data_IF_667862552174
#
_entry.id   IF_667862552174
#
_cell.length_a   1.000
_cell.length_b   1.000
_cell.length_c   1.000
_cell.angle_alpha   90.00
_cell.angle_beta   90.00
_cell.angle_gamma   90.00
#
_symmetry.space_group_name_H-M   'P 1'
#
loop_
_entity.id
_entity.type
_entity.pdbx_description
1 polymer ?
#
# COMPACT_ATOMS: atom_id res chain seq x y z
N UNK A 1 -11.74 0.35 -10.56
CA UNK A 1 -11.86 -1.48 -9.74
C UNK A 1 -12.11 -1.96 -11.22
N UNK A 2 -11.45 -3.27 -10.81
CA UNK A 2 -11.04 -4.39 -12.00
C UNK A 2 -10.87 -5.89 -11.29
N UNK A 3 -11.54 -6.88 -11.64
CA UNK A 3 -11.54 -8.08 -11.14
C UNK A 3 -10.41 -8.06 -10.87
N UNK A 4 -9.47 -8.31 -11.54
CA UNK A 4 -7.91 -8.40 -11.17
C UNK A 4 -7.19 -8.01 -9.97
N UNK A 5 -7.46 -6.78 -9.77
CA UNK A 5 -7.42 -6.00 -8.40
C UNK A 5 -7.86 -6.78 -7.10
N UNK A 6 -9.04 -6.84 -7.11
CA UNK A 6 -9.77 -7.21 -6.29
C UNK A 6 -9.26 -8.81 -5.69
N UNK A 7 -9.40 -9.73 -7.19
CA UNK A 7 -9.05 -10.89 -6.82
C UNK A 7 -7.42 -11.33 -5.92
N UNK A 8 -6.74 -10.53 -6.60
CA UNK A 8 -5.35 -10.34 -6.89
C UNK A 8 -4.56 -10.35 -4.92
N UNK A 9 -5.27 -8.68 -4.61
CA UNK A 9 -5.26 -8.20 -3.94
C UNK A 9 -5.84 -9.13 -2.44
N UNK A 10 -7.37 -9.88 -2.86
CA UNK A 10 -7.58 -11.06 -1.78
C UNK A 10 -6.97 -12.02 -1.70
N UNK A 11 -6.35 -12.57 -2.74
CA UNK A 11 -5.68 -13.85 -2.64
C UNK A 11 -4.15 -13.54 -1.79
N UNK A 12 -3.73 -12.25 -2.05
CA UNK A 12 -2.67 -12.05 -1.45
C UNK A 12 -2.70 -11.72 0.37
N UNK A 13 -3.95 -11.21 0.30
CA UNK A 13 -3.93 -11.26 2.41
C UNK A 13 -4.65 -12.34 2.54
N UNK A 14 -5.38 -13.25 1.82
CA UNK A 14 -5.56 -14.70 2.54
C UNK A 14 -4.98 -15.54 2.39
N UNK A 15 -3.26 -15.23 1.41
CA UNK A 15 -2.63 -16.15 1.32
C UNK A 15 -3.21 -17.20 0.47
N UNK A 16 -3.97 -17.36 -0.34
CA UNK A 16 -4.33 -18.15 -1.25
C UNK A 16 -3.19 -18.50 -2.50
N UNK A 17 -2.58 -19.67 -2.64
CA UNK A 17 -1.19 -20.12 -2.71
C UNK A 17 -1.25 -20.92 -4.52
N UNK A 18 -2.97 -21.17 -4.62
CA UNK A 18 -3.40 -21.48 -6.11
C UNK A 18 -3.41 -20.40 -6.62
N UNK A 19 -4.12 -19.80 -6.01
CA UNK A 19 -4.79 -17.59 -7.14
C UNK A 19 -3.21 -17.17 -7.02
N UNK A 20 -2.48 -17.13 -6.26
CA UNK A 20 -0.91 -16.26 -6.22
C UNK A 20 -0.40 -17.26 -7.51
N UNK A 21 -0.15 -18.03 -7.25
CA UNK A 21 0.53 -18.90 -8.24
C UNK A 21 0.16 -18.74 -9.67
N UNK A 22 -1.23 -19.29 -9.57
CA UNK A 22 -1.81 -18.74 -11.18
C UNK A 22 -1.59 -17.04 -12.01
N UNK A 23 -1.71 -16.21 -11.02
CA UNK A 23 -0.51 -14.86 -10.98
C UNK A 23 0.33 -14.44 -11.05
N UNK A 24 1.42 -15.78 -10.92
CA UNK A 24 2.49 -15.46 -10.31
C UNK A 24 3.73 -14.42 -11.75
N UNK A 25 3.03 -14.63 -12.99
CA UNK A 25 3.76 -13.98 -13.87
C UNK A 25 3.04 -12.49 -14.10
N UNK A 26 2.10 -12.24 -13.96
CA UNK A 26 1.55 -10.54 -13.20
C UNK A 26 2.41 -10.27 -12.27
N UNK A 27 1.98 -11.00 -11.26
CA UNK A 27 3.09 -10.74 -9.94
C UNK A 27 4.30 -9.60 -10.27
N UNK A 28 5.04 -11.37 -11.34
CA UNK A 28 6.33 -10.78 -11.75
C UNK A 28 6.26 -9.86 -12.43
N UNK A 29 5.67 -9.20 -13.09
CA UNK A 29 5.74 -7.91 -14.18
C UNK A 29 4.97 -6.89 -13.41
N UNK A 30 4.62 -7.07 -12.70
CA UNK A 30 3.64 -5.54 -11.86
C UNK A 30 4.82 -5.30 -10.94
N UNK A 31 5.86 -6.08 -10.27
CA UNK A 31 7.31 -5.96 -9.45
C UNK A 31 8.48 -5.18 -10.17
N UNK A 32 8.36 -5.72 -11.70
CA UNK A 32 9.51 -5.19 -11.82
C UNK A 32 9.03 -4.19 -12.73
N UNK A 33 8.24 -3.88 -13.25
CA UNK A 33 7.72 -2.27 -13.46
C UNK A 33 7.59 -1.36 -12.81
N UNK A 34 7.44 -1.76 -11.13
CA UNK A 34 7.62 -0.64 -10.33
C UNK A 34 8.84 -0.26 -9.63
N UNK A 35 9.60 -1.51 -9.60
CA UNK A 35 11.65 -1.53 -9.42
C UNK A 35 11.85 -0.56 -10.74
N UNK A 36 11.51 -0.72 -12.04
CA UNK A 36 12.00 -0.32 -13.18
C UNK A 36 12.00 1.98 -12.94
N UNK A 37 10.49 1.98 -12.57
CA UNK A 37 9.64 3.38 -12.17
C UNK A 37 10.34 3.90 -10.77
N UNK A 38 10.99 3.03 -9.66
CA UNK A 38 11.56 3.66 -9.03
C UNK A 38 13.33 3.70 -9.11
N UNK A 39 13.51 2.89 -9.62
CA UNK A 39 14.74 3.07 -10.32
C UNK A 39 15.44 4.84 -10.97
N UNK A 40 14.20 4.95 -12.12
CA UNK A 40 14.16 6.23 -12.46
C UNK A 40 14.32 7.18 -12.14
N UNK A 41 12.93 7.46 -10.34
CA UNK A 41 13.16 8.24 -9.64
C UNK A 41 14.28 8.36 -8.94
N UNK A 42 14.67 7.31 -8.39
CA UNK A 42 16.37 7.56 -7.50
C UNK A 42 16.99 8.42 -8.05
N UNK A 43 17.37 8.07 -9.43
CA UNK A 43 18.30 8.97 -10.54
C UNK A 43 18.14 10.17 -10.76
N UNK A 44 16.49 10.63 -10.72
CA UNK A 44 16.37 11.74 -10.64
C UNK A 44 16.59 12.19 -9.20
N UNK A 45 16.59 11.90 -8.04
CA UNK A 45 16.79 12.27 -6.82
C UNK A 45 18.22 12.46 -6.37
N UNK A 46 18.60 11.84 -7.05
CA UNK A 46 20.25 11.84 -6.75
C UNK A 46 20.96 12.93 -6.25
N UNK A 47 19.75 13.88 -7.26
CA UNK A 47 20.61 15.71 -6.97
C UNK A 47 19.76 16.28 -5.67
N UNK A 48 19.27 15.87 -4.72
CA UNK A 48 18.28 16.18 -3.80
C UNK A 48 18.30 15.39 -2.55
N UNK A 49 19.25 15.43 -1.88
CA UNK A 49 19.28 14.60 -0.23
C UNK A 49 18.22 14.92 0.19
N UNK A 50 18.29 13.89 1.13
CA UNK A 50 16.75 14.68 2.24
C UNK A 50 15.36 14.39 1.02
N UNK A 51 15.10 13.69 0.21
CA UNK A 51 13.85 13.79 -0.40
C UNK A 51 12.65 12.69 0.60
N UNK A 52 11.86 13.54 1.18
CA UNK A 52 10.98 12.81 1.43
C UNK A 52 9.31 13.41 1.43
N UNK A 53 8.17 12.61 1.21
CA UNK A 53 6.77 12.97 1.27
C UNK A 53 5.43 12.00 2.53
N UNK A 54 4.57 11.76 2.01
CA UNK A 54 4.14 11.43 3.16
C UNK A 54 2.87 11.26 1.70
N UNK A 55 2.16 9.50 2.56
CA UNK A 55 1.17 9.01 1.72
C UNK A 55 0.09 8.99 2.38
N UNK A 56 -0.78 8.78 1.81
CA UNK A 56 -2.27 8.49 3.04
C UNK A 56 -2.95 6.98 2.80
N UNK A 57 -3.64 6.71 3.30
CA UNK A 57 -4.19 5.01 3.12
C UNK A 57 -5.26 4.81 3.90
N UNK A 58 -6.40 4.85 3.73
CA UNK A 58 -7.72 4.01 4.68
C UNK A 58 -7.79 2.40 4.35
N UNK A 59 -8.13 2.17 5.42
CA UNK A 59 -7.93 0.48 5.75
C UNK A 59 -9.19 0.51 6.63
N UNK A 60 -9.89 -0.70 6.10
CA UNK A 60 -10.89 -1.27 7.23
C UNK A 60 -10.14 -2.79 7.94
N UNK A 61 -9.88 -2.82 9.41
CA UNK A 61 -9.36 -3.76 10.18
C UNK A 61 -10.38 -4.15 10.91
N UNK A 62 -10.60 -5.09 10.96
CA UNK A 62 -11.55 -6.38 12.20
C UNK A 62 -10.95 -5.47 13.99
N UNK A 63 -11.19 -5.59 14.92
CA UNK A 63 -10.58 -5.24 16.17
C UNK A 63 -9.37 -6.09 16.67
N UNK A 64 -9.33 -7.51 16.29
CA UNK A 64 -7.96 -7.80 16.55
C UNK A 64 -6.71 -7.44 15.72
N UNK A 65 -7.19 -7.18 14.01
CA UNK A 65 -5.61 -6.88 13.56
C UNK A 65 -5.39 -5.54 14.23
N UNK A 66 -6.65 -4.30 14.10
CA UNK A 66 -6.45 -2.77 15.46
C UNK A 66 -5.73 -3.18 16.54
N UNK A 67 -6.14 -4.64 17.30
CA UNK A 67 -5.37 -4.81 18.67
C UNK A 67 -3.66 -4.95 18.58
N UNK A 68 -3.69 -5.65 17.23
CA UNK A 68 -2.17 -6.36 17.02
C UNK A 68 -1.58 -4.92 16.69
N UNK A 69 -2.16 -4.12 16.02
CA UNK A 69 -0.97 -2.72 15.36
C UNK A 69 -0.97 -1.80 16.78
N UNK A 70 -2.01 -1.84 17.90
CA UNK A 70 -1.58 -1.08 19.17
C UNK A 70 -0.16 -1.68 19.91
N UNK A 71 -0.60 -2.58 19.95
CA UNK A 71 0.48 -3.67 20.61
C UNK A 71 1.67 -3.83 20.11
N UNK A 72 1.95 -3.35 18.80
CA UNK A 72 3.12 -3.30 18.13
C UNK A 72 3.80 -1.69 17.65
N UNK A 73 3.39 -0.66 18.34
CA UNK A 73 3.75 0.31 18.53
C UNK A 73 5.10 0.43 18.56
N UNK A 74 6.09 1.56 17.79
CA UNK A 74 7.50 1.08 17.86
C UNK A 74 8.12 -0.08 17.15
N UNK A 75 7.36 -0.74 17.15
CA UNK A 75 8.23 -1.87 16.29
C UNK A 75 7.71 -1.81 14.17
N UNK A 76 7.91 -3.36 14.08
CA UNK A 76 7.96 -2.83 12.49
C UNK A 76 6.91 -3.75 11.57
N UNK A 77 6.13 -2.73 10.82
CA UNK A 77 4.85 -3.40 10.25
C UNK A 77 5.43 -4.00 8.81
N UNK A 78 5.42 -5.28 8.63
CA UNK A 78 5.32 -5.32 7.47
C UNK A 78 3.97 -5.85 6.70
N UNK A 79 3.95 -5.35 4.92
CA UNK A 79 2.74 -5.82 4.04
C UNK A 79 2.81 -6.72 3.49
N UNK A 80 2.31 -7.68 3.45
CA UNK A 80 2.29 -8.98 2.26
C UNK A 80 1.70 -8.80 1.08
N UNK A 81 0.79 -7.64 0.67
CA UNK A 81 0.33 -7.10 -0.60
C UNK A 81 1.06 -5.57 -1.31
N UNK A 82 0.86 -6.09 -2.46
CA UNK A 82 0.88 -4.18 -2.86
C UNK A 82 0.17 -3.54 -2.22
N UNK A 83 0.65 -2.55 -1.74
CA UNK A 83 0.11 -1.37 -0.52
C UNK A 83 0.17 -0.03 -1.48
N UNK A 84 -1.33 -0.07 -1.78
CA UNK A 84 -1.81 1.77 -2.81
C UNK A 84 -1.91 2.67 -1.39
N UNK A 85 -1.55 3.46 -1.67
CA UNK A 85 -2.13 5.18 -0.87
C UNK A 85 -1.91 6.25 -1.72
N UNK A 86 -2.15 7.16 -1.60
CA UNK A 86 -2.31 8.55 -2.25
C UNK A 86 -1.40 9.46 -1.64
N UNK A 87 -1.15 10.27 -2.59
CA UNK A 87 -0.21 11.64 -1.85
C UNK A 87 -1.52 12.90 -1.71
N UNK A 88 -2.76 12.44 -2.09
CA UNK A 88 -4.00 13.39 -1.75
C UNK A 88 -4.73 12.78 -0.12
N UNK A 89 -4.90 13.22 0.45
CA UNK A 89 -5.51 13.07 2.05
C UNK A 89 -6.96 12.96 1.95
N UNK A 90 -7.41 14.02 0.76
CA UNK A 90 -8.69 13.70 0.65
C UNK A 90 -9.27 12.66 -0.08
N UNK A 91 -8.41 12.10 -1.00
CA UNK A 91 -8.67 10.65 -1.70
C UNK A 91 -8.92 9.40 -0.24
N UNK A 92 -7.88 9.48 0.38
CA UNK A 92 -7.61 8.26 1.47
C UNK A 92 -9.03 8.51 2.41
N UNK A 93 -9.42 9.85 2.78
CA UNK A 93 -10.57 9.98 3.53
C UNK A 93 -11.95 9.26 2.90
N UNK A 94 -12.32 9.61 1.36
CA UNK A 94 -13.48 9.00 0.77
C UNK A 94 -12.76 7.20 0.81
N UNK A 95 -12.29 7.25 0.88
CA UNK A 95 -11.74 5.54 1.18
C UNK A 95 -12.60 5.15 2.82
N UNK A 96 -12.33 6.12 3.71
CA UNK A 96 -12.52 5.75 4.81
C UNK A 96 -14.32 5.04 5.01
N UNK A 97 -14.49 4.19 5.98
CA UNK A 97 -16.05 3.34 6.00
C UNK A 97 -16.70 3.80 7.40
N UNK A 98 -17.78 4.33 7.09
CA UNK A 98 -18.94 4.67 8.24
C UNK A 98 -18.87 3.46 9.14
N UNK A 99 -18.15 3.90 10.74
CA UNK A 99 -18.48 2.55 11.78
C UNK A 99 -19.73 3.02 12.32
N UNK A 100 -20.31 2.38 11.79
CA UNK A 100 -21.79 2.02 12.20
C UNK A 100 -22.32 1.15 13.42
N UNK A 101 -20.90 0.37 14.05
CA UNK A 101 -20.87 -0.86 14.99
C UNK A 101 -19.70 -0.89 16.16
N UNK A 102 -19.80 0.56 17.00
CA UNK A 102 -18.46 0.66 17.97
C UNK A 102 -18.94 -0.67 19.20
N UNK A 103 -19.52 -0.89 19.13
CA UNK A 103 -19.81 -2.01 20.20
C UNK A 103 -19.81 -3.50 20.04
N UNK A 104 -19.55 -4.03 18.62
CA UNK A 104 -19.33 -5.37 18.12
C UNK A 104 -17.31 -5.54 18.30
N UNK A 105 -17.49 -6.49 19.11
CA UNK A 105 -15.81 -7.18 19.28
C UNK A 105 -15.74 -7.86 17.46
N UNK A 106 -16.77 -8.35 16.99
CA UNK A 106 -16.81 -8.48 15.01
C UNK A 106 -17.15 -7.39 14.09
N UNK A 107 -17.14 -6.27 14.84
CA UNK A 107 -17.27 -4.85 14.28
C UNK A 107 -15.61 -4.23 13.79
N UNK A 108 -16.39 -4.72 12.22
CA UNK A 108 -14.77 -3.48 11.41
C UNK A 108 -14.64 -2.03 11.59
N UNK A 109 -13.29 -1.77 11.48
CA UNK A 109 -12.96 -0.74 12.21
C UNK A 109 -12.19 0.71 11.15
N UNK A 110 -12.68 1.25 10.29
CA UNK A 110 -11.85 2.03 9.91
C UNK A 110 -10.47 2.80 10.19
N UNK A 111 -9.53 2.39 10.13
CA UNK A 111 -8.33 3.22 9.95
C UNK A 111 -7.63 3.79 9.06
N UNK A 112 -6.90 5.21 9.79
CA UNK A 112 -6.56 5.91 8.61
C UNK A 112 -4.89 6.28 8.99
N UNK A 113 -4.30 5.42 7.76
CA UNK A 113 -2.76 5.58 8.04
C UNK A 113 -2.07 6.68 7.34
N UNK A 114 -1.07 7.33 7.93
CA UNK A 114 -0.17 8.55 7.57
C UNK A 114 1.16 7.76 7.15
N UNK A 115 1.79 7.35 6.48
CA UNK A 115 3.33 6.55 6.33
C UNK A 115 4.05 7.97 5.55
N UNK A 116 5.21 8.06 6.41
CA UNK A 116 6.06 8.95 6.24
C UNK A 116 7.11 8.12 5.27
N UNK A 117 7.53 8.94 4.26
CA UNK A 117 8.78 8.24 3.56
C UNK A 117 9.81 8.72 2.94
N UNK A 118 10.77 8.41 3.26
CA UNK A 118 12.19 9.42 3.89
C UNK A 118 13.60 7.81 3.46
N UNK A 119 14.58 8.53 3.41
CA UNK A 119 16.34 7.73 3.42
C UNK A 119 15.86 7.12 2.25
N UNK A 120 15.44 7.04 1.09
CA UNK A 120 15.28 6.26 -0.20
C UNK A 120 16.83 5.81 -0.56
N UNK A 121 16.95 4.61 -0.99
CA UNK A 121 18.02 3.66 -1.64
C UNK A 121 17.68 2.48 -2.29
N UNK A 122 18.70 2.13 -3.53
CA UNK A 122 18.50 0.67 -3.82
C UNK A 122 18.02 -0.30 -3.19
N UNK A 123 18.16 0.08 -1.28
CA UNK A 123 17.86 -1.44 -0.73
C UNK A 123 16.38 -1.09 -0.40
N UNK A 124 15.66 -0.38 -0.35
CA UNK A 124 14.64 0.02 -0.09
C UNK A 124 13.55 -0.42 -0.67
N UNK A 125 12.34 -1.08 -0.06
CA UNK A 125 11.42 -1.56 -0.89
C UNK A 125 11.13 -0.49 -1.92
N UNK A 126 10.78 -0.98 -3.34
CA UNK A 126 10.23 -0.02 -4.53
C UNK A 126 9.17 0.27 -4.92
N UNK A 127 8.81 1.79 -5.28
CA UNK A 127 7.42 1.96 -4.94
C UNK A 127 7.27 2.95 -6.50
N UNK A 128 6.19 2.92 -6.84
CA UNK A 128 6.39 4.14 -7.87
C UNK A 128 4.91 4.76 -8.16
N UNK A 129 5.14 5.79 -8.35
CA UNK A 129 3.69 7.27 -8.49
C UNK A 129 3.06 6.62 -10.06
N UNK A 130 2.32 6.11 -9.93
CA UNK A 130 1.46 6.00 -11.34
C UNK A 130 0.20 6.83 -11.40
N UNK A 131 -0.14 7.82 -11.27
CA UNK A 131 -0.72 8.43 -11.62
C UNK A 131 -1.41 8.67 -13.61
N UNK A 132 -0.31 8.04 -14.20
CA UNK A 132 0.02 8.27 -15.66
C UNK A 132 -0.33 7.45 -16.12
N UNK A 133 -0.47 6.25 -15.02
CA UNK A 133 -0.81 4.21 -15.50
C UNK A 133 -2.11 3.95 -15.20
N UNK A 134 -2.77 4.62 -14.23
CA UNK A 134 -3.64 4.14 -13.44
C UNK A 134 -4.59 4.90 -14.27
N UNK A 135 -5.96 4.22 -14.22
CA UNK A 135 -7.42 4.41 -14.47
C UNK A 135 -7.95 5.80 -13.92
N UNK A 136 -7.42 5.90 -13.16
CA UNK A 136 -8.10 7.16 -12.27
C UNK A 136 -7.36 8.08 -11.57
N UNK A 137 -6.14 9.08 -12.40
CA UNK A 137 -5.11 10.01 -11.92
C UNK A 137 -5.15 10.45 -11.10
N UNK A 138 -6.33 11.20 -11.10
CA UNK A 138 -6.92 12.02 -9.79
C UNK A 138 -6.36 11.83 -8.27
N UNK A 139 -6.36 10.63 -7.82
CA UNK A 139 -5.92 9.64 -7.13
C UNK A 139 -4.64 10.16 -6.44
N UNK A 140 -3.54 10.29 -7.62
CA UNK A 140 -2.10 10.44 -6.90
C UNK A 140 -1.86 9.26 -6.48
N UNK A 141 -2.18 8.19 -6.94
CA UNK A 141 -1.90 7.16 -6.46
C UNK A 141 -0.13 6.97 -6.51
N UNK A 142 0.01 6.06 -5.18
CA UNK A 142 1.77 5.21 -4.79
C UNK A 142 1.15 4.28 -4.78
N UNK A 143 2.03 3.02 -5.36
CA UNK A 143 2.01 1.61 -5.15
C UNK A 143 2.80 1.21 -4.56
N UNK A 144 3.36 0.58 -3.91
CA UNK A 144 4.48 0.21 -3.22
C UNK A 144 4.59 -1.60 -3.46
N UNK A 145 5.11 -2.52 -3.51
CA UNK A 145 6.10 -3.50 -3.76
C UNK A 145 5.50 -4.20 -2.51
N UNK A 146 5.36 -5.31 -2.92
CA UNK A 146 4.75 -6.66 -1.90
C UNK A 146 6.42 -6.89 -1.10
N UNK A 147 6.42 -7.08 0.29
CA UNK A 147 7.25 -7.67 1.29
C UNK A 147 7.25 -5.95 1.72
N UNK A 148 6.92 -4.39 1.50
CA UNK A 148 7.10 -3.45 2.46
C UNK A 148 7.01 -3.27 3.65
N UNK A 149 8.38 -3.38 4.47
CA UNK A 149 8.25 -2.54 5.54
C UNK A 149 8.38 -1.14 6.12
N UNK A 150 7.44 -0.94 6.92
CA UNK A 150 7.29 0.43 7.64
C UNK A 150 7.73 0.58 9.29
#
# INVERSE_FOLDING_TARGET
DSFLYRLLNKALRTQDMEIIFKFRFFINDLQNEIEKLYNRYLDKCSSKPNHHFKVYRSQVLSMTELDQLKQNVNELISMNSFLSATLNPEVAELYSSPNDQVNDPSALQSVYFIINVYNLSKQTTPFAFIEHHSCNPDEKEVLFSMGAIF
#
